data_IF_414000040804
#
_entry.id   IF_414000040804
#
_cell.length_a   1.000
_cell.length_b   1.000
_cell.length_c   1.000
_cell.angle_alpha   90.00
_cell.angle_beta   90.00
_cell.angle_gamma   90.00
#
_symmetry.space_group_name_H-M   'P 1'
#
loop_
_entity.id
_entity.type
_entity.pdbx_description
1 polymer ?
#
# COMPACT_ATOMS: atom_id res chain seq x y z
N UNK A 1 -2.15 -3.64 -21.12
CA UNK A 1 -0.56 -3.25 -20.30
C UNK A 1 -0.91 -2.54 -19.19
N UNK A 2 -0.32 -2.91 -17.91
CA UNK A 2 -0.57 -2.00 -16.98
C UNK A 2 0.65 -0.70 -16.62
N UNK A 3 0.42 0.08 -16.67
CA UNK A 3 0.99 1.48 -16.49
C UNK A 3 0.35 1.96 -15.22
N UNK A 4 1.50 2.66 -14.65
CA UNK A 4 2.22 3.36 -13.39
C UNK A 4 2.19 4.79 -13.68
N UNK A 5 1.54 5.98 -13.11
CA UNK A 5 1.41 7.62 -13.21
C UNK A 5 1.90 7.93 -11.26
N UNK A 6 2.48 8.83 -11.54
CA UNK A 6 2.11 9.61 -10.19
C UNK A 6 1.19 10.54 -10.33
N UNK A 7 0.49 10.33 -9.15
CA UNK A 7 -0.63 11.54 -9.32
C UNK A 7 -0.18 12.73 -8.26
N UNK A 8 -0.66 13.71 -8.68
CA UNK A 8 -0.69 15.18 -7.98
C UNK A 8 -1.53 15.88 -7.56
N UNK A 9 -2.11 15.69 -8.40
CA UNK A 9 -4.18 16.32 -8.37
C UNK A 9 -4.59 15.75 -6.73
N UNK A 10 -4.76 16.90 -5.61
CA UNK A 10 -5.67 16.04 -4.87
C UNK A 10 -6.61 15.20 -4.85
N UNK A 11 -7.60 15.82 -5.27
CA UNK A 11 -9.07 15.57 -5.55
C UNK A 11 -9.28 14.45 -6.17
N UNK A 12 -8.22 13.68 -6.90
CA UNK A 12 -7.81 12.95 -8.25
C UNK A 12 -7.61 11.35 -7.17
N UNK A 13 -6.29 12.25 -5.78
CA UNK A 13 -6.03 11.20 -5.42
C UNK A 13 -6.77 10.28 -4.16
N UNK A 14 -7.82 11.79 -3.69
CA UNK A 14 -9.23 11.17 -3.14
C UNK A 14 -10.51 10.55 -3.85
N UNK A 15 -10.77 10.75 -4.84
CA UNK A 15 -11.22 9.73 -5.94
C UNK A 15 -10.78 8.76 -5.85
N UNK A 16 -9.30 8.17 -6.71
CA UNK A 16 -8.65 6.79 -6.69
C UNK A 16 -8.99 6.36 -5.04
N UNK A 17 -8.66 6.49 -4.34
CA UNK A 17 -8.99 5.86 -3.35
C UNK A 17 -10.06 5.28 -2.31
N UNK A 18 -11.12 6.38 -2.89
CA UNK A 18 -12.56 6.01 -2.17
C UNK A 18 -13.45 4.97 -3.73
N UNK A 19 -12.80 5.02 -4.50
CA UNK A 19 -13.32 4.38 -5.60
C UNK A 19 -12.44 2.80 -5.77
N UNK A 20 -11.12 2.52 -5.72
CA UNK A 20 -10.13 1.56 -4.94
C UNK A 20 -10.51 0.89 -3.32
N UNK A 21 -10.59 1.72 -2.47
CA UNK A 21 -10.74 1.15 -1.39
C UNK A 21 -12.13 0.78 -0.86
N UNK A 22 -13.14 1.47 -1.44
CA UNK A 22 -14.41 1.42 -1.37
C UNK A 22 -15.01 -0.11 -2.16
N UNK A 23 -13.99 -0.47 -3.09
CA UNK A 23 -14.23 -1.59 -4.06
C UNK A 23 -13.70 -3.11 -3.20
N UNK A 24 -13.19 -2.81 -2.41
CA UNK A 24 -12.69 -3.96 -1.75
C UNK A 24 -12.65 -4.46 0.34
N UNK A 25 -14.04 -4.13 0.64
CA UNK A 25 -14.04 -3.99 1.55
C UNK A 25 -13.44 -5.28 3.02
N UNK A 26 -13.12 -6.05 2.21
CA UNK A 26 -12.75 -7.34 2.63
C UNK A 26 -11.27 -6.96 3.64
N UNK A 27 -10.81 -5.65 2.41
CA UNK A 27 -9.54 -5.09 3.42
C UNK A 27 -9.42 -3.73 3.96
N UNK A 28 -10.23 -3.57 3.52
CA UNK A 28 -10.65 -2.06 4.09
C UNK A 28 -11.80 -1.74 4.68
N UNK A 29 -12.08 -1.67 5.70
CA UNK A 29 -13.45 -1.34 6.71
C UNK A 29 -12.93 -0.67 8.23
N UNK A 30 -14.04 -0.10 8.39
CA UNK A 30 -15.24 0.41 8.44
C UNK A 30 -15.25 1.44 7.11
N UNK A 31 -16.63 1.21 6.26
CA UNK A 31 -16.56 2.56 5.39
C UNK A 31 -16.22 4.14 5.36
N UNK A 32 -15.95 4.26 7.10
CA UNK A 32 -15.89 5.62 7.48
C UNK A 32 -14.36 5.69 7.13
N UNK A 33 -13.28 4.75 7.59
CA UNK A 33 -12.45 4.67 7.50
C UNK A 33 -11.45 5.21 5.88
N UNK A 34 -12.33 4.17 5.02
CA UNK A 34 -12.06 4.52 3.72
C UNK A 34 -12.13 6.08 3.17
N UNK A 35 -13.50 6.78 3.99
CA UNK A 35 -13.45 8.08 3.46
C UNK A 35 -12.30 8.83 4.20
N UNK A 36 -11.68 8.58 5.51
CA UNK A 36 -10.71 9.21 6.60
C UNK A 36 -9.11 9.02 5.72
N UNK A 37 -9.32 8.20 5.12
CA UNK A 37 -8.20 7.91 4.16
C UNK A 37 -8.30 8.46 2.81
N UNK A 38 -9.10 9.28 2.32
CA UNK A 38 -9.47 9.38 1.14
C UNK A 38 -8.60 11.13 1.03
N UNK A 39 -8.89 11.52 2.14
CA UNK A 39 -8.63 12.95 2.94
C UNK A 39 -6.86 13.11 2.99
N UNK A 40 -6.30 11.63 4.05
CA UNK A 40 -5.12 11.90 4.55
C UNK A 40 -4.13 11.51 3.67
N UNK A 41 -4.40 10.69 2.34
CA UNK A 41 -3.94 10.73 1.17
C UNK A 41 -3.86 12.04 0.18
N UNK A 42 -4.52 12.86 0.40
CA UNK A 42 -4.09 14.45 -0.42
C UNK A 42 -2.62 14.82 -0.07
N UNK A 43 -2.37 14.94 0.98
CA UNK A 43 -0.91 15.11 1.02
C UNK A 43 0.44 13.79 0.96
N UNK A 44 0.10 13.15 0.40
CA UNK A 44 0.97 11.75 0.54
C UNK A 44 1.25 11.79 -0.64
N UNK A 45 2.80 11.50 -1.17
CA UNK A 45 3.21 10.90 -2.73
C UNK A 45 2.26 9.82 -3.17
N UNK A 46 1.59 9.61 -4.01
CA UNK A 46 0.21 8.64 -4.46
C UNK A 46 0.85 8.17 -6.00
N UNK A 47 0.61 6.83 -6.27
CA UNK A 47 0.81 6.57 -7.59
C UNK A 47 -0.38 5.33 -8.06
N UNK A 48 -0.95 5.75 -9.09
CA UNK A 48 -2.01 5.02 -9.50
C UNK A 48 -1.41 3.96 -10.92
N UNK A 49 -1.86 2.54 -10.63
CA UNK A 49 -2.28 1.90 -11.80
C UNK A 49 -3.16 1.72 -13.08
N UNK A 50 -3.07 2.00 -13.87
CA UNK A 50 -4.01 1.98 -15.03
C UNK A 50 -3.75 0.87 -15.91
N UNK A 51 -5.08 0.15 -16.51
CA UNK A 51 -5.26 -0.62 -17.76
C UNK A 51 -6.20 0.24 -18.39
N UNK A 52 -5.67 0.18 -19.88
CA UNK A 52 -7.10 0.17 -20.54
C UNK A 52 -7.59 1.72 -20.40
N UNK A 53 -6.97 2.74 -20.06
CA UNK A 53 -7.17 3.73 -19.18
C UNK A 53 -8.51 3.77 -18.41
N UNK A 54 -8.23 2.71 -17.65
CA UNK A 54 -9.49 2.13 -16.28
C UNK A 54 -8.08 2.29 -15.04
N UNK A 55 -8.20 3.00 -14.08
CA UNK A 55 -7.53 3.00 -12.91
C UNK A 55 -8.14 2.20 -12.33
N UNK A 56 -6.63 0.94 -11.74
CA UNK A 56 -7.30 -0.43 -11.39
C UNK A 56 -6.73 -0.30 -10.20
N UNK A 57 -5.65 0.33 -9.43
CA UNK A 57 -4.89 0.14 -8.46
C UNK A 57 -4.43 1.44 -7.77
N UNK A 58 -3.73 1.70 -6.44
CA UNK A 58 -3.29 2.68 -6.22
C UNK A 58 -1.74 1.84 -5.22
N UNK A 59 -0.82 3.42 -5.08
CA UNK A 59 -0.42 3.10 -3.66
C UNK A 59 -0.03 4.37 -3.10
N UNK A 60 -0.01 4.98 -1.59
CA UNK A 60 0.00 5.90 -1.11
C UNK A 60 1.12 6.04 -0.06
N UNK A 61 2.23 6.54 -0.34
CA UNK A 61 3.08 6.83 0.97
C UNK A 61 3.20 7.98 1.88
N UNK A 62 3.86 7.23 3.13
CA UNK A 62 3.39 7.98 4.44
C UNK A 62 5.04 8.61 4.91
N UNK A 63 5.40 9.49 4.02
CA UNK A 63 7.33 9.60 4.75
C UNK A 63 7.21 10.15 5.96
N UNK A 64 7.90 8.97 6.83
CA UNK A 64 8.36 9.16 8.39
C UNK A 64 9.45 9.96 8.72
N UNK A 65 10.53 10.32 7.50
CA UNK A 65 11.25 10.58 7.90
C UNK A 65 12.74 10.81 6.78
N UNK A 66 13.68 11.14 6.64
CA UNK A 66 14.25 11.45 5.50
C UNK A 66 15.44 10.29 4.80
N UNK A 67 14.89 8.82 5.79
CA UNK A 67 15.35 7.59 5.78
C UNK A 67 14.33 6.57 5.10
N UNK A 68 12.89 6.77 5.78
CA UNK A 68 12.06 5.66 5.83
C UNK A 68 10.55 6.15 5.25
N UNK A 69 10.08 5.24 4.48
CA UNK A 69 8.70 5.66 3.68
C UNK A 69 8.21 4.65 4.11
N UNK A 70 7.15 4.83 4.24
CA UNK A 70 5.73 3.54 4.20
C UNK A 70 4.71 3.23 3.47
N UNK A 71 4.29 2.29 3.14
CA UNK A 71 3.14 2.28 2.01
C UNK A 71 2.47 2.09 2.78
N UNK A 72 1.68 3.12 2.99
CA UNK A 72 0.66 3.44 4.07
C UNK A 72 -0.87 2.69 3.27
N UNK A 73 -1.21 2.81 2.55
CA UNK A 73 -2.05 1.88 1.83
C UNK A 73 -1.93 2.13 0.62
N UNK A 74 -2.21 0.36 -0.08
CA UNK A 74 -1.72 -0.33 -1.29
C UNK A 74 -3.25 -0.93 -1.35
N UNK A 75 -3.88 -0.94 -2.94
CA UNK A 75 -4.94 -1.75 -3.12
C UNK A 75 -4.88 -2.11 -4.96
N UNK A 76 -5.27 -3.21 -5.34
CA UNK A 76 -5.81 -3.32 -6.67
C UNK A 76 -6.93 -4.03 -6.70
N UNK A 77 -7.61 -3.88 -7.88
CA UNK A 77 -9.26 -4.10 -7.71
C UNK A 77 -8.97 -5.44 -8.32
N UNK A 78 -9.86 -6.57 -7.36
CA UNK A 78 -10.04 -8.00 -7.58
C UNK A 78 -9.85 -8.03 -8.65
N UNK A 79 -10.86 -7.70 -9.99
CA UNK A 79 -10.51 -8.13 -11.43
C UNK A 79 -9.47 -7.99 -11.72
N UNK A 80 -8.59 -7.52 -11.55
CA UNK A 80 -6.87 -7.39 -11.86
C UNK A 80 -5.83 -7.87 -10.81
N UNK A 81 -6.48 -8.44 -10.14
CA UNK A 81 -5.59 -9.28 -9.49
C UNK A 81 -4.80 -10.80 -10.22
N UNK A 82 -3.10 -10.28 -10.04
CA UNK A 82 -2.65 -10.86 -10.93
C UNK A 82 -1.83 -10.72 -12.35
N UNK A 83 -2.23 -9.24 -12.73
CA UNK A 83 -1.44 -8.46 -13.85
C UNK A 83 -0.93 -8.04 -13.58
N UNK A 84 0.52 -8.13 -12.59
CA UNK A 84 1.16 -7.34 -12.46
C UNK A 84 0.98 -5.79 -11.41
N UNK A 85 0.14 -5.35 -11.40
CA UNK A 85 -0.08 -4.00 -11.18
C UNK A 85 0.70 -4.32 -9.57
N UNK A 86 0.55 -4.96 -8.70
CA UNK A 86 1.06 -4.73 -7.62
C UNK A 86 2.58 -4.94 -7.18
N UNK A 87 3.07 -5.84 -7.99
CA UNK A 87 4.78 -5.47 -8.57
C UNK A 87 5.27 -4.41 -9.20
N UNK A 88 4.29 -3.97 -10.05
CA UNK A 88 5.14 -2.70 -10.76
C UNK A 88 4.29 -1.41 -9.66
N UNK A 89 3.44 -1.11 -8.72
CA UNK A 89 3.17 0.03 -7.45
C UNK A 89 4.60 -0.08 -6.82
N UNK A 90 4.75 -1.53 -6.04
CA UNK A 90 5.83 -1.47 -5.32
C UNK A 90 7.39 -1.46 -6.19
N UNK A 91 7.46 -1.10 -7.45
CA UNK A 91 8.62 -0.72 -7.75
C UNK A 91 8.51 0.40 -7.96
N UNK A 92 7.78 1.07 -8.50
CA UNK A 92 7.28 3.14 -8.42
C UNK A 92 7.35 3.41 -7.07
N UNK A 93 7.01 2.36 -6.00
CA UNK A 93 7.42 3.22 -4.30
C UNK A 93 8.86 2.88 -4.31
N UNK A 94 9.57 2.32 -4.84
CA UNK A 94 11.03 1.67 -4.63
C UNK A 94 12.12 3.04 -5.27
N UNK A 95 11.52 3.54 -6.50
CA UNK A 95 12.14 4.35 -7.36
C UNK A 95 11.73 5.68 -6.83
N UNK A 96 10.80 5.97 -6.29
CA UNK A 96 10.64 7.34 -5.68
C UNK A 96 11.29 6.86 -4.09
N UNK A 97 11.57 6.52 -3.71
CA UNK A 97 12.73 6.42 -2.26
C UNK A 97 13.58 6.31 -2.62
N UNK A 98 14.49 5.73 -3.35
CA UNK A 98 15.91 5.89 -4.15
C UNK A 98 16.37 7.20 -4.81
N UNK A 99 15.45 7.68 -5.35
CA UNK A 99 15.51 9.07 -5.89
C UNK A 99 15.59 10.18 -4.76
N UNK A 100 15.16 10.04 -3.78
CA UNK A 100 14.81 10.33 -2.80
C UNK A 100 15.92 10.28 -1.33
N UNK A 101 16.46 9.72 -2.22
CA UNK A 101 18.25 8.73 -0.79
C UNK A 101 17.55 8.48 0.89
N UNK A 102 16.13 7.51 0.10
CA UNK A 102 15.31 6.86 1.17
C UNK A 102 16.18 5.61 1.41
N UNK A 103 16.07 4.96 2.49
CA UNK A 103 16.83 3.76 2.41
C UNK A 103 15.83 2.41 2.81
N UNK A 104 14.78 2.87 3.26
CA UNK A 104 13.84 1.96 4.05
C UNK A 104 12.39 1.99 3.60
N UNK A 105 11.86 0.87 2.63
CA UNK A 105 10.07 0.82 2.58
C UNK A 105 9.40 -0.05 3.50
N UNK A 106 8.85 0.47 4.09
CA UNK A 106 8.26 -0.47 5.20
C UNK A 106 6.94 -0.52 4.78
N UNK A 107 5.99 -1.45 5.38
CA UNK A 107 4.68 -1.84 5.40
C UNK A 107 4.21 -2.57 5.97
N UNK A 108 3.05 -2.26 7.21
CA UNK A 108 2.30 -2.76 7.85
C UNK A 108 0.56 -3.44 7.05
N UNK A 109 0.49 -4.73 7.93
CA UNK A 109 -0.71 -5.29 7.41
C UNK A 109 -0.85 -6.61 8.54
N UNK A 110 -2.08 -7.40 8.33
CA UNK A 110 -2.97 -8.05 9.51
C UNK A 110 -1.73 -8.81 9.72
N UNK A 111 -1.35 -9.17 10.81
CA UNK A 111 -1.07 -10.67 11.00
C UNK A 111 -2.08 -11.93 11.00
N UNK A 112 -1.09 -13.27 10.71
CA UNK A 112 -1.27 -14.12 10.47
C UNK A 112 -2.70 -15.02 11.65
N UNK A 113 -1.76 -14.30 12.79
CA UNK A 113 -2.69 -14.35 13.92
C UNK A 113 -3.35 -14.14 14.56
N UNK A 114 -4.65 -13.28 13.42
CA UNK A 114 -5.94 -12.57 13.26
C UNK A 114 -6.70 -13.71 12.65
N UNK A 115 -6.23 -14.89 11.88
CA UNK A 115 -6.67 -15.85 11.46
C UNK A 115 -7.97 -15.19 10.20
N UNK A 116 -7.51 -14.21 9.90
CA UNK A 116 -8.59 -13.86 8.51
C UNK A 116 -8.21 -14.02 7.16
N UNK A 117 -8.95 -15.14 6.63
CA UNK A 117 -8.21 -15.38 5.34
C UNK A 117 -8.04 -14.48 3.91
N UNK A 118 -8.46 -13.12 3.78
CA UNK A 118 -8.39 -12.06 2.49
C UNK A 118 -6.80 -11.72 2.63
N UNK A 119 -6.46 -11.65 3.97
CA UNK A 119 -4.81 -11.34 4.30
C UNK A 119 -3.57 -12.26 3.74
N UNK A 120 -4.16 -13.31 4.34
CA UNK A 120 -3.24 -14.47 3.30
C UNK A 120 -3.12 -14.04 2.61
N UNK A 121 -3.10 -13.67 0.99
CA UNK A 121 -2.43 -13.42 0.09
C UNK A 121 -2.24 -12.60 -0.04
N UNK A 122 -1.89 -11.14 0.67
CA UNK A 122 -1.47 -10.05 1.05
C UNK A 122 -0.03 -10.39 1.38
N UNK A 123 0.08 -11.03 2.70
CA UNK A 123 1.43 -11.76 3.12
C UNK A 123 2.29 -12.40 2.37
N UNK A 124 1.73 -13.07 1.50
CA UNK A 124 2.53 -13.48 0.73
C UNK A 124 3.07 -12.72 -0.45
N UNK A 125 2.04 -11.89 -1.39
CA UNK A 125 2.52 -10.94 -1.75
C UNK A 125 3.78 -10.54 -1.27
N UNK A 126 3.79 -9.85 0.32
CA UNK A 126 4.69 -8.49 0.07
C UNK A 126 6.27 -9.78 0.83
N UNK A 127 5.70 -10.98 1.17
CA UNK A 127 6.95 -11.36 1.09
C UNK A 127 7.68 -11.86 -0.49
N UNK A 128 6.76 -11.99 -1.16
CA UNK A 128 7.51 -12.28 -2.46
C UNK A 128 8.17 -10.88 -2.86
N UNK A 129 7.79 -9.65 -2.38
CA UNK A 129 8.61 -8.73 -3.43
C UNK A 129 9.81 -8.23 -2.38
N UNK A 130 9.76 -9.07 -1.51
CA UNK A 130 11.35 -9.16 -0.63
C UNK A 130 11.10 -8.17 0.63
N UNK A 131 10.23 -8.09 1.00
CA UNK A 131 9.73 -7.64 2.51
C UNK A 131 9.73 -8.19 3.48
N UNK A 132 10.68 -8.49 4.49
CA UNK A 132 10.98 -9.23 5.54
C UNK A 132 10.72 -8.71 6.76
N UNK A 133 9.43 -9.58 7.13
CA UNK A 133 8.95 -9.10 8.82
C UNK A 133 10.08 -8.44 9.99
N UNK A 134 9.48 -7.74 10.77
CA UNK A 134 10.42 -7.23 11.99
C UNK A 134 10.04 -7.54 13.26
N UNK A 135 8.58 -7.16 13.21
CA UNK A 135 7.92 -7.02 14.70
C UNK A 135 6.36 -7.06 14.24
N UNK A 136 5.10 -8.17 15.38
CA UNK A 136 4.16 -7.83 15.26
C UNK A 136 3.30 -6.84 16.36
N UNK A 137 2.99 -6.16 16.19
CA UNK A 137 2.47 -5.22 17.52
C UNK A 137 1.01 -5.47 17.60
N UNK A 138 0.86 -5.70 19.28
CA UNK A 138 -0.70 -6.14 19.38
C UNK A 138 -1.31 -4.70 19.38
N UNK A 139 -1.47 -3.68 19.71
CA UNK A 139 -1.79 -2.60 20.05
C UNK A 139 -1.68 -1.30 19.43
N UNK A 140 -1.03 -1.71 18.23
CA UNK A 140 -0.71 -0.78 17.14
C UNK A 140 -2.34 -0.55 16.50
N UNK A 141 -3.06 -0.90 16.58
CA UNK A 141 -4.39 -0.47 15.85
C UNK A 141 -5.20 -1.28 16.93
N UNK A 142 -5.51 -2.52 17.30
CA UNK A 142 -6.17 -2.94 18.27
C UNK A 142 -6.03 -4.75 18.41
N UNK A 143 -6.32 -4.98 19.70
CA UNK A 143 -6.21 -6.15 20.26
C UNK A 143 -7.13 -7.46 19.17
N UNK A 144 -7.67 -6.96 18.45
CA UNK A 144 -8.54 -7.79 17.68
C UNK A 144 -7.76 -7.71 15.93
N UNK A 145 -6.77 -6.78 15.61
CA UNK A 145 -6.29 -6.51 14.72
C UNK A 145 -4.32 -6.38 14.84
N UNK A 146 -4.02 -7.55 14.96
CA UNK A 146 -2.29 -7.32 15.39
C UNK A 146 -1.46 -6.92 14.15
N UNK A 147 -0.96 -6.40 14.10
CA UNK A 147 -0.10 -5.32 13.08
C UNK A 147 1.44 -5.94 12.87
N UNK A 148 1.42 -6.75 11.44
CA UNK A 148 2.35 -7.42 11.04
C UNK A 148 3.45 -6.10 10.46
N UNK A 149 4.67 -5.69 10.69
CA UNK A 149 5.05 -4.70 10.43
C UNK A 149 6.55 -5.65 9.64
N UNK A 150 6.70 -4.92 8.26
CA UNK A 150 7.75 -5.67 7.02
C UNK A 150 8.79 -4.59 6.83
N UNK A 151 9.93 -4.59 6.43
CA UNK A 151 10.66 -3.82 5.94
C UNK A 151 11.18 -4.36 4.79
N UNK A 152 11.89 -3.27 3.70
CA UNK A 152 12.61 -3.81 2.86
C UNK A 152 13.66 -2.42 2.80
N UNK A 153 14.90 -3.17 2.58
CA UNK A 153 16.28 -2.15 2.74
C UNK A 153 16.34 -2.17 1.19
N UNK A 154 16.81 -0.80 0.83
CA UNK A 154 16.55 -0.14 -0.43
C UNK A 154 18.48 0.95 -0.40
N UNK A 155 18.81 0.58 0.51
CA UNK A 155 20.52 1.48 0.96
C UNK A 155 21.01 0.93 -0.19
N UNK A 156 21.12 -0.20 -0.77
CA UNK A 156 22.22 -1.35 -1.63
C UNK A 156 23.09 -0.44 -1.49
N UNK A 157 24.37 -0.16 -2.07
CA UNK A 157 25.68 0.03 -1.71
C UNK A 157 25.80 1.77 -2.14
#
# INVERSE_FOLDING_TARGET
MVTIKEITDKDLKSKITADVMGSLPEWFNPPESVTEKAVIHRDFPFFAAYENDVCIGFAALKIHNKFTADIYNMGVLREYHRHGAGHMLIAECEKYCTENDMKFLTVKTLDESAEYEPYNGTRTFYAREDFIPLEVFTTFWDEDNPCLFLAKYLGGN
#
